data_IF_526870868888
#
_entry.id   IF_526870868888
#
_cell.length_a   1.000
_cell.length_b   1.000
_cell.length_c   1.000
_cell.angle_alpha   90.00
_cell.angle_beta   90.00
_cell.angle_gamma   90.00
#
_symmetry.space_group_name_H-M   'P 1'
#
loop_
_entity.id
_entity.type
_entity.pdbx_description
1 polymer ?
#
# COMPACT_ATOMS: atom_id res chain seq x y z
N UNK A 1 -20.74 -62.04 -16.95
CA UNK A 1 -20.44 -60.86 -15.65
C UNK A 1 -21.40 -61.25 -14.76
N UNK A 2 -21.05 -61.84 -13.66
CA UNK A 2 -21.75 -62.31 -12.28
C UNK A 2 -22.81 -61.03 -11.90
N UNK A 3 -24.14 -61.22 -11.32
CA UNK A 3 -24.61 -59.98 -10.60
C UNK A 3 -23.88 -59.72 -9.38
N UNK A 4 -22.86 -60.63 -9.15
CA UNK A 4 -22.18 -59.94 -7.75
C UNK A 4 -20.85 -59.40 -8.20
N UNK A 5 -20.27 -59.55 -9.48
CA UNK A 5 -19.39 -58.49 -10.04
C UNK A 5 -19.96 -57.05 -10.71
N UNK A 6 -20.95 -57.44 -11.18
CA UNK A 6 -21.81 -56.21 -11.15
C UNK A 6 -22.01 -54.80 -10.58
N UNK A 7 -22.60 -55.37 -9.11
CA UNK A 7 -22.63 -55.35 -7.90
C UNK A 7 -21.37 -54.10 -7.42
N UNK A 8 -20.56 -55.07 -7.36
CA UNK A 8 -19.16 -54.71 -7.04
C UNK A 8 -18.82 -53.32 -7.84
N UNK A 9 -18.85 -53.65 -8.91
CA UNK A 9 -18.22 -52.49 -9.89
C UNK A 9 -19.14 -51.17 -9.81
N UNK A 10 -20.63 -51.39 -9.39
CA UNK A 10 -21.51 -50.19 -9.45
C UNK A 10 -20.98 -49.74 -7.75
N UNK A 11 -20.57 -50.23 -7.25
CA UNK A 11 -20.38 -49.76 -5.69
C UNK A 11 -19.05 -48.73 -5.68
N UNK A 12 -18.17 -49.18 -6.32
CA UNK A 12 -16.75 -49.01 -6.48
C UNK A 12 -16.82 -47.34 -7.44
N UNK A 13 -17.94 -47.47 -8.28
CA UNK A 13 -18.22 -46.06 -9.09
C UNK A 13 -18.46 -45.37 -8.42
N UNK A 14 -19.71 -45.75 -7.49
CA UNK A 14 -20.77 -44.76 -6.53
C UNK A 14 -19.38 -44.33 -6.02
N UNK A 15 -18.51 -45.37 -5.15
CA UNK A 15 -17.76 -44.72 -3.90
C UNK A 15 -17.03 -43.62 -4.68
N UNK A 16 -16.27 -43.80 -5.83
CA UNK A 16 -15.65 -43.20 -6.51
C UNK A 16 -16.41 -41.61 -7.23
N UNK A 17 -17.79 -42.17 -7.44
CA UNK A 17 -18.60 -40.68 -8.16
C UNK A 17 -18.51 -39.97 -6.51
N UNK A 18 -19.12 -40.30 -5.22
CA UNK A 18 -19.24 -39.91 -3.80
C UNK A 18 -17.70 -39.57 -3.25
N UNK A 19 -16.43 -39.60 -3.61
CA UNK A 19 -14.87 -39.28 -3.70
C UNK A 19 -14.75 -38.07 -4.07
N UNK A 20 -15.44 -38.25 -5.32
CA UNK A 20 -15.08 -37.04 -6.38
C UNK A 20 -16.51 -35.90 -6.29
N UNK A 21 -17.35 -36.41 -5.59
CA UNK A 21 -18.71 -35.51 -5.76
C UNK A 21 -19.03 -34.98 -4.04
N UNK A 22 -18.26 -34.96 -2.80
CA UNK A 22 -17.73 -35.11 -1.52
C UNK A 22 -16.87 -34.55 -0.97
N UNK A 23 -15.74 -34.41 -2.09
CA UNK A 23 -15.25 -33.41 -1.17
C UNK A 23 -15.76 -31.63 -1.63
N UNK A 24 -17.02 -31.80 -1.09
CA UNK A 24 -17.45 -30.59 -1.02
C UNK A 24 -16.71 -29.43 -0.04
N UNK A 25 -15.82 -28.85 -0.80
CA UNK A 25 -15.38 -27.51 -0.32
C UNK A 25 -16.70 -26.68 -0.32
N UNK A 26 -17.28 -26.61 0.38
CA UNK A 26 -17.76 -24.97 0.43
C UNK A 26 -16.63 -24.41 -0.14
N UNK A 27 -17.16 -24.41 -1.55
CA UNK A 27 -16.83 -22.93 -2.38
C UNK A 27 -17.75 -21.96 -1.03
N UNK A 28 -17.26 -21.60 -0.62
CA UNK A 28 -17.60 -20.35 0.46
C UNK A 28 -17.92 -19.45 -0.75
N UNK A 29 -19.91 -19.64 -1.11
CA UNK A 29 -19.78 -18.80 -2.77
C UNK A 29 -20.45 -17.67 -2.09
N UNK A 30 -19.46 -16.80 -2.18
CA UNK A 30 -19.89 -15.85 -2.18
C UNK A 30 -20.57 -14.83 -3.42
N UNK A 31 -21.60 -15.09 -3.00
CA UNK A 31 -22.92 -14.45 -4.24
C UNK A 31 -22.34 -13.19 -3.95
N UNK A 32 -21.85 -12.10 -5.36
CA UNK A 32 -21.56 -11.09 -5.72
C UNK A 32 -22.62 -10.47 -6.23
N UNK A 33 -23.19 -9.54 -4.49
CA UNK A 33 -23.28 -8.56 -4.56
C UNK A 33 -21.59 -7.94 -3.87
N UNK A 34 -20.99 -6.82 -5.58
CA UNK A 34 -19.81 -6.05 -4.74
C UNK A 34 -19.84 -6.33 -3.10
N UNK A 35 -18.34 -5.70 -2.86
CA UNK A 35 -18.37 -5.37 -1.38
C UNK A 35 -18.30 -3.61 -1.87
N UNK A 36 -19.60 -3.10 -1.40
CA UNK A 36 -20.46 -2.08 -0.97
C UNK A 36 -19.92 -2.15 0.61
N UNK A 37 -19.29 -1.00 0.97
CA UNK A 37 -20.04 -0.22 2.13
C UNK A 37 -21.09 0.62 1.74
N UNK A 38 -22.07 0.78 1.95
CA UNK A 38 -23.56 1.32 1.38
C UNK A 38 -23.63 2.20 0.03
N UNK A 39 -24.28 1.99 -0.65
CA UNK A 39 -24.23 3.16 -2.11
C UNK A 39 -24.41 3.45 -3.41
N UNK A 40 -23.32 2.13 -3.99
CA UNK A 40 -22.63 2.04 -5.38
C UNK A 40 -24.11 2.05 -6.45
N UNK A 41 -24.60 2.74 -6.83
CA UNK A 41 -25.66 3.15 -7.54
C UNK A 41 -24.65 3.76 -9.01
N UNK A 42 -24.49 2.86 -10.47
CA UNK A 42 -23.78 3.34 -11.06
C UNK A 42 -24.15 4.33 -11.96
N UNK A 43 -25.47 4.53 -11.86
CA UNK A 43 -26.10 6.47 -12.13
C UNK A 43 -25.58 7.56 -11.47
N UNK A 44 -24.81 7.18 -9.90
CA UNK A 44 -24.66 8.14 -9.19
C UNK A 44 -23.02 8.50 -8.62
N UNK A 45 -22.60 6.84 -9.27
CA UNK A 45 -21.19 7.13 -8.69
C UNK A 45 -20.36 6.76 -10.00
N UNK A 46 -20.41 7.42 -11.16
CA UNK A 46 -19.64 7.61 -12.18
C UNK A 46 -18.37 7.61 -12.49
N UNK A 47 -17.78 6.59 -12.27
CA UNK A 47 -15.86 7.56 -12.53
C UNK A 47 -15.74 8.71 -13.19
N UNK A 48 -14.36 9.63 -12.79
CA UNK A 48 -14.60 10.49 -13.95
C UNK A 48 -14.64 10.61 -15.03
N UNK A 49 -14.92 11.22 -15.46
CA UNK A 49 -14.43 11.18 -17.66
C UNK A 49 -13.05 10.19 -17.71
N UNK A 50 -12.24 10.77 -17.23
CA UNK A 50 -10.70 10.66 -17.15
C UNK A 50 -10.85 9.29 -16.83
N UNK A 51 -11.06 8.46 -15.62
CA UNK A 51 -11.16 7.68 -14.59
C UNK A 51 -11.24 6.25 -16.33
N UNK A 52 -12.47 6.61 -16.90
CA UNK A 52 -12.69 5.32 -17.64
C UNK A 52 -11.81 5.30 -18.99
N UNK A 53 -11.20 5.99 -19.32
CA UNK A 53 -9.62 5.68 -20.25
C UNK A 53 -8.69 4.49 -19.98
N UNK A 54 -8.80 5.04 -18.02
CA UNK A 54 -7.34 3.78 -18.01
C UNK A 54 -8.27 2.25 -16.90
N UNK A 55 -9.01 2.46 -17.05
CA UNK A 55 -9.91 1.66 -15.98
C UNK A 55 -11.24 0.88 -16.56
N UNK A 56 -11.02 -0.66 -16.87
CA UNK A 56 -12.62 -1.50 -17.72
C UNK A 56 -13.34 -2.13 -16.27
N UNK A 57 -14.70 -1.15 -16.41
CA UNK A 57 -15.36 -1.95 -15.69
C UNK A 57 -15.49 -3.24 -16.11
N UNK A 58 -15.15 -4.45 -15.34
CA UNK A 58 -15.29 -5.82 -15.61
C UNK A 58 -15.60 -6.35 -14.01
N UNK A 59 -16.65 -7.35 -14.04
CA UNK A 59 -16.50 -8.27 -12.74
C UNK A 59 -15.58 -8.68 -12.09
N UNK A 60 -14.84 -8.68 -11.19
CA UNK A 60 -13.72 -9.25 -10.56
C UNK A 60 -14.13 -10.50 -9.59
N UNK A 61 -13.35 -11.34 -9.92
CA UNK A 61 -13.54 -12.78 -9.24
C UNK A 61 -12.39 -13.27 -8.21
N UNK A 62 -12.38 -12.62 -6.92
CA UNK A 62 -11.34 -13.20 -6.03
C UNK A 62 -10.97 -14.96 -5.85
N UNK A 63 -9.73 -14.97 -5.60
CA UNK A 63 -9.37 -16.06 -4.91
C UNK A 63 -9.41 -16.66 -3.61
N UNK A 64 -9.23 -17.46 -2.95
CA UNK A 64 -9.02 -17.73 -1.90
C UNK A 64 -8.30 -17.07 -0.96
N UNK A 65 -7.19 -17.19 -1.67
CA UNK A 65 -5.90 -16.41 -1.40
C UNK A 65 -5.59 -14.79 -1.58
N UNK A 66 -6.43 -14.29 -2.15
CA UNK A 66 -6.50 -12.69 -2.55
C UNK A 66 -7.84 -12.43 -1.31
N UNK A 67 -8.60 -12.97 -0.80
CA UNK A 67 -9.60 -12.48 0.00
C UNK A 67 -8.84 -12.94 1.63
N UNK A 68 -7.85 -13.80 1.76
CA UNK A 68 -7.54 -13.90 2.96
C UNK A 68 -6.34 -12.91 3.19
N UNK A 69 -5.86 -12.91 2.16
CA UNK A 69 -4.75 -11.43 2.37
C UNK A 69 -5.22 -10.13 2.76
N UNK A 70 -6.90 -10.04 2.56
CA UNK A 70 -7.34 -8.90 2.58
C UNK A 70 -7.56 -8.71 3.50
N UNK A 71 -8.55 -10.25 4.61
CA UNK A 71 -9.02 -10.32 5.60
C UNK A 71 -7.54 -10.45 6.58
N UNK A 72 -6.48 -10.61 6.55
CA UNK A 72 -5.07 -10.40 7.48
C UNK A 72 -4.92 -8.82 7.47
N UNK A 73 -5.37 -8.26 6.59
CA UNK A 73 -4.89 -6.43 6.81
C UNK A 73 -5.85 -5.94 7.69
N UNK A 74 -6.96 -5.99 7.60
CA UNK A 74 -8.48 -5.95 8.02
C UNK A 74 -8.22 -6.48 9.85
N UNK A 75 -7.83 -7.42 10.24
CA UNK A 75 -6.76 -8.37 10.99
C UNK A 75 -5.64 -7.85 11.49
N UNK A 76 -4.82 -6.94 11.08
CA UNK A 76 -4.00 -5.97 11.44
C UNK A 76 -3.71 -5.48 11.92
N UNK A 77 -4.88 -4.16 11.44
CA UNK A 77 -5.66 -2.90 11.57
C UNK A 77 -6.30 -3.30 12.84
N UNK A 78 -7.33 -4.46 13.03
CA UNK A 78 -8.07 -4.41 14.42
C UNK A 78 -7.18 -4.59 15.24
N UNK A 79 -6.19 -5.39 15.29
CA UNK A 79 -5.57 -5.64 16.26
C UNK A 79 -5.02 -4.55 17.00
N UNK A 80 -4.32 -3.53 16.20
CA UNK A 80 -3.96 -2.33 16.80
C UNK A 80 -4.82 -1.08 16.93
N UNK A 81 -6.00 -1.14 17.12
CA UNK A 81 -6.97 -0.28 16.89
C UNK A 81 -7.26 0.61 16.20
N UNK A 82 -6.70 -0.34 15.03
CA UNK A 82 -6.61 1.50 13.78
C UNK A 82 -7.94 0.88 12.82
N UNK A 83 -9.07 0.03 13.22
CA UNK A 83 -9.87 -0.23 12.22
C UNK A 83 -11.16 0.86 12.10
N UNK A 84 -11.41 1.52 12.52
CA UNK A 84 -11.85 3.33 12.30
C UNK A 84 -10.64 3.79 10.46
N UNK A 85 -9.71 3.44 10.57
CA UNK A 85 -8.88 3.68 9.26
C UNK A 85 -9.91 2.97 8.18
N UNK A 86 -10.41 2.34 8.21
CA UNK A 86 -11.78 1.78 6.63
C UNK A 86 -12.88 2.22 7.11
N UNK A 87 -12.95 2.91 8.06
CA UNK A 87 -14.28 3.96 7.80
C UNK A 87 -13.86 5.29 6.92
N UNK A 88 -12.98 5.79 6.84
CA UNK A 88 -12.43 7.09 5.98
C UNK A 88 -13.13 6.62 4.35
N UNK A 89 -12.77 5.80 3.57
CA UNK A 89 -13.25 5.41 2.38
C UNK A 89 -14.36 5.18 2.66
N UNK A 90 -15.82 5.65 1.79
CA UNK A 90 -16.73 4.89 1.59
C UNK A 90 -16.53 3.48 0.96
N UNK A 91 -15.72 3.32 0.90
CA UNK A 91 -15.67 1.85 -0.52
C UNK A 91 -14.36 1.52 -0.64
N UNK A 92 -14.18 -0.01 -0.41
CA UNK A 92 -13.14 0.11 -0.90
C UNK A 92 -13.41 -0.79 -2.27
N UNK A 93 -12.55 -0.86 -3.51
CA UNK A 93 -13.06 -1.52 -4.99
C UNK A 93 -12.01 -1.76 -5.68
N UNK A 94 -12.22 -3.77 -5.44
CA UNK A 94 -11.19 -4.21 -6.57
C UNK A 94 -11.32 -4.02 -8.37
N UNK A 95 -10.05 -3.75 -8.69
CA UNK A 95 -9.97 -3.38 -10.06
C UNK A 95 -8.75 -4.12 -10.79
N UNK A 96 -8.91 -3.74 -11.88
CA UNK A 96 -8.04 -4.46 -13.10
C UNK A 96 -7.17 -3.00 -13.28
N UNK A 97 -6.01 -2.63 -12.65
CA UNK A 97 -5.38 -1.92 -13.38
C UNK A 97 -4.09 -1.17 -12.96
N UNK A 98 -3.36 -0.70 -13.76
CA UNK A 98 -1.63 -0.83 -13.54
C UNK A 98 -1.23 -0.17 -12.01
N UNK A 99 -2.43 0.12 -11.41
CA UNK A 99 -1.60 0.98 -9.61
C UNK A 99 -3.26 0.39 -9.01
N UNK A 100 -3.11 0.84 -7.78
CA UNK A 100 -3.70 1.19 -6.87
C UNK A 100 -4.39 2.54 -6.61
N UNK A 101 -5.03 3.23 -5.84
CA UNK A 101 -5.34 4.71 -6.11
C UNK A 101 -6.17 4.94 -5.53
N UNK A 102 -6.87 6.45 -4.88
CA UNK A 102 -7.84 6.86 -4.47
C UNK A 102 -8.33 7.76 -5.08
N UNK A 103 -9.57 7.59 -5.26
CA UNK A 103 -10.94 9.00 -5.99
C UNK A 103 -11.18 9.12 -4.56
N UNK A 104 -10.52 10.60 -4.65
CA UNK A 104 -10.68 11.84 -3.43
C UNK A 104 -12.28 12.74 -3.31
N UNK A 105 -12.36 13.16 -4.80
CA UNK A 105 -14.17 13.44 -5.15
C UNK A 105 -15.03 12.16 -4.40
N UNK A 106 -14.97 11.48 -4.77
CA UNK A 106 -16.07 10.12 -4.18
C UNK A 106 -15.92 9.18 -3.03
N UNK A 107 -14.31 9.49 -2.42
CA UNK A 107 -13.75 8.91 -0.76
C UNK A 107 -13.69 7.51 -1.10
N UNK A 108 -13.40 6.86 -2.59
CA UNK A 108 -13.12 5.69 -3.09
C UNK A 108 -12.08 5.03 -3.17
N UNK A 109 -11.35 4.03 -2.31
CA UNK A 109 -9.86 3.29 -2.52
C UNK A 109 -10.59 2.08 -3.63
N UNK A 110 -9.28 2.09 -4.72
CA UNK A 110 -9.43 1.34 -5.77
C UNK A 110 -7.95 0.28 -5.47
N UNK A 111 -8.25 -1.09 -4.91
CA UNK A 111 -6.65 -1.57 -5.15
C UNK A 111 -6.76 -2.57 -6.53
N UNK A 112 -5.67 -2.45 -7.01
CA UNK A 112 -5.05 -3.23 -8.36
C UNK A 112 -5.16 -4.93 -8.11
N UNK A 113 -6.19 -5.50 -8.41
CA UNK A 113 -6.27 -6.87 -8.71
C UNK A 113 -4.87 -7.94 -8.49
N UNK A 114 -3.68 -7.47 -8.96
CA UNK A 114 -2.55 -7.80 -9.06
C UNK A 114 -1.72 -7.48 -8.01
N UNK A 115 -1.86 -6.22 -6.95
CA UNK A 115 -1.12 -6.01 -5.99
C UNK A 115 -2.03 -6.97 -4.59
N UNK A 116 -3.34 -7.40 -4.82
CA UNK A 116 -3.45 -7.99 -3.83
C UNK A 116 -3.83 -9.78 -3.37
N UNK A 117 -2.97 -10.29 -4.68
CA UNK A 117 -2.39 -11.23 -5.21
C UNK A 117 -1.04 -11.72 -4.53
N UNK A 118 -0.22 -10.53 -4.84
CA UNK A 118 1.28 -10.80 -4.19
C UNK A 118 1.41 -10.91 -2.83
N UNK A 119 2.53 -11.84 -2.09
CA UNK A 119 2.79 -12.65 -1.17
C UNK A 119 4.22 -11.53 -1.06
N UNK A 120 4.10 -10.39 -0.95
CA UNK A 120 5.01 -9.51 -0.52
C UNK A 120 4.82 -8.97 0.70
N UNK A 121 5.96 -8.31 1.19
CA UNK A 121 5.99 -7.81 2.41
C UNK A 121 6.63 -6.14 1.49
N UNK A 122 6.13 -5.53 2.88
CA UNK A 122 7.05 -3.82 2.68
C UNK A 122 8.35 -3.69 2.39
N UNK A 123 9.27 -4.98 3.20
CA UNK A 123 10.26 -4.84 2.67
C UNK A 123 11.18 -5.15 0.74
N UNK A 124 10.22 -6.34 0.47
CA UNK A 124 10.06 -7.04 -0.74
C UNK A 124 9.91 -5.24 -2.03
N UNK A 125 9.31 -4.51 -1.74
CA UNK A 125 8.48 -3.36 -1.95
C UNK A 125 9.49 -2.07 -2.46
N UNK A 126 10.45 -2.35 -1.27
CA UNK A 126 11.62 -1.07 -1.27
C UNK A 126 12.51 -1.91 -2.15
N UNK A 127 12.90 -3.00 -2.23
CA UNK A 127 13.90 -3.68 -3.05
C UNK A 127 13.24 -3.67 -4.58
N UNK A 128 12.08 -4.06 -4.72
CA UNK A 128 11.19 -3.59 -6.08
C UNK A 128 11.79 -1.99 -6.60
N UNK A 129 11.02 -1.30 -5.45
CA UNK A 129 11.32 0.23 -6.04
C UNK A 129 12.28 0.34 -6.52
N UNK A 130 13.59 0.03 -5.61
CA UNK A 130 15.45 0.46 -5.80
C UNK A 130 15.64 -0.20 -7.26
N UNK A 131 15.74 -1.51 -7.82
CA UNK A 131 15.94 -2.01 -8.68
C UNK A 131 15.33 -1.61 -9.66
N UNK A 132 13.88 -0.97 -9.90
CA UNK A 132 13.53 -0.61 -10.64
C UNK A 132 13.85 0.68 -11.20
N UNK A 133 14.41 1.61 -10.35
CA UNK A 133 14.65 3.04 -10.78
C UNK A 133 16.33 3.05 -10.99
N UNK A 134 16.74 1.96 -10.42
CA UNK A 134 18.12 1.06 -10.82
C UNK A 134 18.31 0.33 -11.60
N UNK A 135 18.38 0.52 -12.76
CA UNK A 135 19.05 -0.73 -13.67
C UNK A 135 20.23 -1.55 -13.78
N UNK A 136 21.37 0.06 -13.08
CA UNK A 136 22.68 -0.50 -12.94
C UNK A 136 23.37 -1.34 -11.76
N UNK A 137 22.37 -1.06 -10.32
CA UNK A 137 21.93 -2.82 -9.72
C UNK A 137 21.36 -4.12 -9.50
N UNK A 138 21.07 -4.25 -10.74
CA UNK A 138 20.73 -5.73 -10.78
C UNK A 138 21.66 -6.36 -11.36
N UNK A 139 22.65 -6.55 -11.14
CA UNK A 139 24.10 -7.52 -10.72
C UNK A 139 24.20 -7.93 -9.90
N UNK A 140 23.63 -7.35 -8.81
CA UNK A 140 24.03 -7.66 -7.23
C UNK A 140 22.97 -7.61 -6.40
N UNK A 141 21.83 -7.57 -7.83
CA UNK A 141 20.32 -7.77 -6.53
C UNK A 141 19.95 -8.79 -5.34
N UNK A 142 21.31 -9.91 -5.88
CA UNK A 142 21.18 -10.73 -4.76
C UNK A 142 22.05 -10.97 -3.74
N UNK A 143 22.85 -9.71 -3.59
CA UNK A 143 23.76 -9.48 -2.51
C UNK A 143 23.28 -8.59 -1.17
N UNK A 144 22.24 -7.99 -1.47
CA UNK A 144 21.47 -7.37 -0.88
C UNK A 144 19.78 -7.18 -0.83
N UNK A 145 19.31 -6.85 0.31
CA UNK A 145 17.80 -6.74 0.52
C UNK A 145 17.51 -5.96 1.88
N UNK A 146 16.21 -5.69 1.86
CA UNK A 146 15.90 -4.61 2.67
C UNK A 146 15.35 -5.65 3.62
N UNK A 147 15.12 -5.27 5.10
CA UNK A 147 14.61 -6.58 6.16
C UNK A 147 13.49 -5.22 6.78
N UNK A 148 12.32 -5.49 7.00
CA UNK A 148 11.29 -4.99 7.51
C UNK A 148 10.72 -5.90 9.53
N UNK A 149 10.79 -5.26 9.99
CA UNK A 149 10.39 -5.50 11.60
C UNK A 149 9.67 -4.75 12.54
N UNK A 150 8.38 -4.93 12.58
CA UNK A 150 8.13 -6.95 11.82
C UNK A 150 7.97 -6.95 10.49
N UNK A 151 7.92 -8.18 9.68
CA UNK A 151 7.27 -8.42 8.54
C UNK A 151 6.05 -8.29 8.47
N UNK A 152 5.84 -7.03 7.75
CA UNK A 152 4.64 -6.77 7.25
C UNK A 152 4.43 -7.11 6.02
N UNK A 153 2.64 -7.59 5.28
CA UNK A 153 2.43 -7.24 4.02
C UNK A 153 2.27 -6.21 3.52
N UNK A 154 3.09 -6.15 2.52
CA UNK A 154 2.86 -4.82 1.51
C UNK A 154 1.34 -3.96 1.64
N UNK A 155 0.42 -5.29 0.99
CA UNK A 155 -1.17 -4.76 0.81
C UNK A 155 -1.75 -3.89 2.09
N UNK A 156 -0.87 -4.10 3.09
CA UNK A 156 -1.23 -3.28 4.78
C UNK A 156 -1.13 -1.95 4.09
N UNK A 157 0.50 -1.89 3.70
CA UNK A 157 0.89 0.01 3.14
C UNK A 157 0.20 0.36 2.46
N UNK A 158 -0.01 -0.35 1.32
CA UNK A 158 -0.72 -0.01 0.01
C UNK A 158 -2.13 0.58 0.80
N UNK A 159 -3.17 -0.07 1.40
CA UNK A 159 -4.22 0.01 2.21
C UNK A 159 -4.24 1.52 3.02
N UNK A 160 -2.97 1.34 3.38
CA UNK A 160 -2.95 2.76 4.58
C UNK A 160 -2.41 3.89 3.57
N UNK A 161 -1.51 4.16 2.94
CA UNK A 161 -1.42 4.62 1.78
C UNK A 161 -2.20 5.32 0.79
N UNK A 162 -3.17 4.91 0.86
CA UNK A 162 -4.31 5.24 -0.42
C UNK A 162 -5.34 5.54 0.59
N UNK A 163 -5.36 5.26 2.02
CA UNK A 163 -6.67 6.22 3.21
C UNK A 163 -5.35 7.41 2.94
N UNK A 164 -4.40 7.69 2.61
CA UNK A 164 -3.95 8.70 3.73
C UNK A 164 -3.69 9.90 2.45
N UNK A 165 -3.92 9.22 1.37
CA UNK A 165 -4.73 10.10 0.13
C UNK A 165 -6.43 10.60 0.28
N UNK A 166 -6.76 10.16 0.96
CA UNK A 166 -8.37 10.40 1.65
C UNK A 166 -7.74 11.46 2.27
N UNK A 167 -7.31 11.09 3.63
CA UNK A 167 -7.36 12.05 4.95
C UNK A 167 -6.45 13.67 4.44
N UNK A 168 -5.43 13.27 3.28
CA UNK A 168 -4.92 14.58 2.56
C UNK A 168 -5.95 15.10 2.25
N UNK A 169 -7.03 14.66 1.16
CA UNK A 169 -7.69 15.47 0.58
C UNK A 169 -9.07 16.01 1.46
N UNK A 170 -9.02 15.57 2.27
CA UNK A 170 -10.38 15.99 3.56
C UNK A 170 -9.45 17.11 4.12
N UNK A 171 -8.09 16.79 5.08
CA UNK A 171 -7.78 18.08 5.84
C UNK A 171 -7.29 18.77 5.28
N UNK A 172 -6.36 18.45 4.52
CA UNK A 172 -4.67 19.33 3.90
C UNK A 172 -5.71 20.31 2.13
N UNK A 173 -6.62 20.08 1.91
CA UNK A 173 -7.30 20.54 1.01
C UNK A 173 -6.62 20.67 0.22
N UNK A 174 -5.72 19.69 -0.16
CA UNK A 174 -5.08 19.65 -1.77
C UNK A 174 -6.01 19.51 -2.48
N UNK A 175 -6.31 20.12 -3.79
CA UNK A 175 -7.15 19.37 -5.23
C UNK A 175 -6.74 18.18 -5.46
N UNK A 176 -7.36 17.75 -6.36
CA UNK A 176 -7.45 16.75 -6.94
C UNK A 176 -6.42 16.48 -7.99
N UNK A 177 -6.23 17.73 -8.45
CA UNK A 177 -5.04 18.04 -9.35
C UNK A 177 -3.45 18.08 -8.85
N UNK A 178 -3.21 17.74 -7.72
CA UNK A 178 -2.20 18.06 -7.02
C UNK A 178 -1.49 19.38 -7.23
N UNK A 179 -2.67 20.47 -7.46
CA UNK A 179 -2.38 22.04 -7.19
C UNK A 179 -2.35 22.41 -6.13
N UNK A 180 -1.29 23.56 -5.45
CA UNK A 180 -1.67 24.22 -4.68
C UNK A 180 -2.92 25.07 -4.37
N UNK A 181 -3.88 24.62 -3.82
CA UNK A 181 -5.02 25.53 -3.29
C UNK A 181 -4.44 26.24 -1.38
N UNK A 182 -4.55 27.28 -1.48
CA UNK A 182 -4.06 27.88 -0.21
C UNK A 182 -4.85 27.69 1.26
N UNK A 183 -4.12 26.60 1.69
CA UNK A 183 -4.53 25.67 3.27
C UNK A 183 -3.61 25.59 4.38
N UNK A 184 -4.23 26.69 5.18
CA UNK A 184 -2.39 26.63 6.10
C UNK A 184 -2.04 25.47 6.69
N UNK A 185 -2.55 24.13 6.74
CA UNK A 185 -2.35 22.75 6.98
C UNK A 185 -0.98 22.37 5.67
N UNK A 186 -1.41 22.29 4.16
CA UNK A 186 -1.13 21.97 3.33
C UNK A 186 0.41 23.02 2.96
N UNK A 187 0.56 24.12 3.49
CA UNK A 187 1.69 24.90 3.52
C UNK A 187 2.54 24.21 4.38
N UNK A 188 2.26 24.49 6.03
CA UNK A 188 2.68 23.34 6.97
C UNK A 188 3.59 22.74 6.71
N UNK A 189 2.64 21.20 6.05
CA UNK A 189 3.28 20.13 5.65
C UNK A 189 4.52 20.74 4.40
N UNK A 190 3.78 21.14 3.53
CA UNK A 190 4.48 21.16 2.30
C UNK A 190 5.95 21.95 2.65
N UNK A 191 5.83 22.79 3.63
CA UNK A 191 6.76 23.16 3.86
C UNK A 191 8.31 22.95 4.86
N UNK A 192 7.77 21.39 5.15
CA UNK A 192 9.04 20.71 5.07
C UNK A 192 9.69 20.32 4.62
N UNK A 193 9.78 19.45 3.20
CA UNK A 193 10.02 19.53 1.73
C UNK A 193 10.12 20.33 0.96
N UNK A 194 9.56 21.28 1.12
CA UNK A 194 9.57 22.55 0.22
C UNK A 194 10.87 23.45 0.07
N UNK A 195 11.59 23.81 -1.32
CA UNK A 195 12.67 23.96 -1.68
C UNK A 195 12.13 25.64 -2.63
N UNK A 196 12.39 26.87 -1.79
CA UNK A 196 12.03 28.01 -2.74
C UNK A 196 12.34 28.40 -3.92
N UNK A 197 13.70 28.21 -4.15
CA UNK A 197 14.47 28.18 -5.33
C UNK A 197 14.30 27.14 -6.79
N UNK A 198 13.37 25.69 -6.39
CA UNK A 198 13.12 24.91 -7.14
C UNK A 198 11.99 24.28 -7.19
N UNK A 199 11.16 25.10 -6.48
CA UNK A 199 9.68 24.50 -6.10
C UNK A 199 9.39 23.23 -5.45
N UNK A 200 8.42 22.46 -5.66
CA UNK A 200 8.48 20.66 -5.18
C UNK A 200 9.40 20.06 -6.01
N UNK A 201 10.07 20.35 -6.99
CA UNK A 201 11.18 19.71 -7.30
C UNK A 201 12.41 19.56 -6.02
N UNK A 202 12.17 18.59 -5.25
CA UNK A 202 12.87 18.09 -4.18
C UNK A 202 14.05 18.36 -3.89
N UNK A 203 13.96 18.96 -3.00
CA UNK A 203 14.47 19.84 -2.30
C UNK A 203 15.87 19.17 -2.17
N UNK A 204 16.04 18.07 -1.84
CA UNK A 204 17.20 17.46 -1.68
C UNK A 204 18.14 16.68 -2.57
N UNK A 205 17.32 16.91 -4.07
CA UNK A 205 18.13 16.05 -4.98
C UNK A 205 17.95 14.32 -5.13
N UNK A 206 16.65 14.02 -4.37
CA UNK A 206 16.33 12.53 -4.19
C UNK A 206 16.25 11.67 -5.29
N UNK A 207 15.53 12.31 -6.19
CA UNK A 207 15.17 11.53 -7.26
C UNK A 207 16.61 11.28 -8.54
N UNK A 208 17.07 12.77 -8.60
CA UNK A 208 18.52 12.82 -9.19
C UNK A 208 19.48 11.44 -8.72
N UNK A 209 19.59 11.71 -7.19
CA UNK A 209 20.78 10.52 -6.52
C UNK A 209 20.21 9.27 -6.41
N UNK A 210 18.52 9.16 -6.56
CA UNK A 210 18.93 7.80 -6.59
C UNK A 210 18.72 7.39 -7.94
N UNK A 211 18.56 7.99 -9.63
CA UNK A 211 18.63 7.39 -10.36
C UNK A 211 20.51 7.32 -10.61
N UNK A 212 21.47 7.89 -10.17
CA UNK A 212 22.34 7.74 -10.20
C UNK A 212 23.22 6.80 -9.41
N UNK A 213 22.89 6.10 -8.97
CA UNK A 213 22.93 4.73 -8.20
C UNK A 213 23.69 3.51 -8.94
N UNK A 214 25.12 3.58 -9.42
CA UNK A 214 25.84 2.43 -10.05
C UNK A 214 26.47 1.58 -9.47
N UNK A 215 26.46 1.28 -8.21
CA UNK A 215 26.68 0.54 -7.30
C UNK A 215 26.37 0.04 -6.11
N UNK A 216 27.11 -1.00 -5.41
CA UNK A 216 26.76 -1.16 -3.40
C UNK A 216 27.66 0.00 -3.10
N UNK A 217 28.47 0.78 -2.81
CA UNK A 217 29.05 2.04 -2.45
C UNK A 217 28.23 3.03 -3.05
N UNK A 218 27.80 3.72 -4.02
CA UNK A 218 26.74 4.11 -4.62
C UNK A 218 25.15 4.36 -3.78
N UNK A 219 24.72 2.88 -3.53
CA UNK A 219 23.92 2.56 -2.46
C UNK A 219 23.36 2.77 -1.17
N UNK A 220 24.78 2.50 -0.63
CA UNK A 220 25.32 2.79 0.73
C UNK A 220 25.48 4.19 1.00
N UNK A 221 26.14 4.95 0.19
CA UNK A 221 26.30 6.18 0.28
C UNK A 221 24.86 6.83 0.13
N UNK A 222 23.98 6.65 -0.89
CA UNK A 222 22.59 6.96 -0.85
C UNK A 222 21.87 6.47 0.19
N UNK A 223 22.06 5.64 0.98
CA UNK A 223 20.58 4.93 2.14
C UNK A 223 21.38 5.61 3.38
N UNK A 224 22.87 5.70 3.40
CA UNK A 224 23.52 6.92 4.37
C UNK A 224 22.76 8.24 4.71
N UNK A 225 23.02 8.85 3.46
CA UNK A 225 22.30 10.17 3.37
C UNK A 225 20.95 10.52 3.40
N UNK A 226 19.72 8.71 2.92
CA UNK A 226 18.58 8.72 2.81
C UNK A 226 18.56 9.00 4.58
N UNK A 227 19.19 8.26 4.79
CA UNK A 227 18.47 7.99 6.93
C UNK A 227 19.15 9.60 7.39
N UNK A 228 19.70 10.20 6.85
CA UNK A 228 20.64 11.35 7.89
C UNK A 228 19.54 11.91 8.02
N UNK A 229 19.44 12.74 6.21
CA UNK A 229 19.41 13.64 5.75
C UNK A 229 18.17 13.95 5.25
N UNK A 230 17.47 13.17 4.74
CA UNK A 230 16.06 12.87 3.89
C UNK A 230 15.25 13.06 4.92
N UNK A 231 14.15 14.36 4.17
CA UNK A 231 13.06 14.39 4.60
C UNK A 231 11.90 12.97 4.97
N UNK A 232 12.07 12.62 3.55
CA UNK A 232 10.92 11.66 2.96
C UNK A 232 11.17 9.99 3.45
N UNK A 233 10.30 9.27 3.46
CA UNK A 233 9.83 7.95 4.46
C UNK A 233 10.13 6.79 3.44
N UNK A 234 10.01 7.47 2.21
CA UNK A 234 10.43 6.37 1.12
C UNK A 234 10.89 6.39 -0.33
N UNK A 235 11.05 5.55 -0.88
CA UNK A 235 11.50 5.80 -2.55
C UNK A 235 10.32 5.93 -3.19
N UNK A 236 9.18 6.32 -3.08
CA UNK A 236 7.92 6.82 -3.46
C UNK A 236 7.72 8.68 -3.25
N UNK A 237 8.22 8.83 -2.14
CA UNK A 237 7.97 10.07 -1.43
C UNK A 237 7.71 11.22 -2.61
N UNK A 238 9.17 11.34 -3.48
CA UNK A 238 9.11 12.36 -4.28
C UNK A 238 8.48 12.71 -5.49
N UNK A 239 7.54 11.59 -5.83
CA UNK A 239 6.63 11.42 -7.06
C UNK A 239 5.63 12.71 -6.35
N UNK A 240 5.56 13.51 -5.50
CA UNK A 240 4.44 14.56 -5.67
C UNK A 240 4.14 14.93 -4.04
N UNK A 241 3.76 15.88 -3.69
CA UNK A 241 3.16 16.41 -2.55
C UNK A 241 2.23 15.23 -1.98
N UNK A 242 1.33 15.07 -2.34
CA UNK A 242 0.07 14.14 -2.38
C UNK A 242 1.08 12.64 -2.10
N UNK A 243 1.70 12.47 -2.48
CA UNK A 243 2.53 11.12 -2.04
C UNK A 243 3.65 11.36 -0.92
N UNK A 244 4.37 12.37 -1.22
CA UNK A 244 5.21 12.53 0.17
C UNK A 244 3.84 12.44 1.51
N UNK A 245 2.68 13.25 1.72
CA UNK A 245 2.30 13.30 2.99
C UNK A 245 1.25 11.62 2.79
N UNK A 246 1.03 11.00 2.18
CA UNK A 246 0.46 9.36 2.07
C UNK A 246 1.72 8.51 2.49
N UNK A 247 3.19 8.69 2.20
CA UNK A 247 4.23 7.91 3.10
C UNK A 247 4.26 8.42 4.48
N UNK A 248 4.58 9.43 4.35
CA UNK A 248 4.52 9.82 6.21
C UNK A 248 3.33 9.75 6.79
N UNK A 249 1.89 9.52 6.37
CA UNK A 249 1.36 9.01 6.98
C UNK A 249 1.33 7.45 7.09
N UNK A 250 1.72 6.76 6.17
CA UNK A 250 2.14 5.54 6.04
C UNK A 250 3.41 5.01 7.52
N UNK A 251 4.25 6.08 7.27
CA UNK A 251 5.14 6.00 8.03
C UNK A 251 4.89 5.84 9.42
N UNK A 252 3.99 7.08 10.14
CA UNK A 252 3.70 7.55 11.18
C UNK A 252 2.73 6.03 11.73
N UNK A 253 1.96 5.46 11.38
CA UNK A 253 0.85 4.17 11.46
C UNK A 253 1.60 3.05 11.35
N UNK A 254 2.43 2.83 10.71
CA UNK A 254 3.43 1.30 11.37
C UNK A 254 4.27 1.84 12.48
N UNK A 255 4.99 3.46 12.44
CA UNK A 255 6.08 3.52 13.85
C UNK A 255 5.57 3.00 14.85
N UNK A 256 4.09 4.01 15.11
CA UNK A 256 3.22 3.90 16.18
C UNK A 256 2.64 2.72 16.90
N UNK A 257 2.12 2.23 15.82
CA UNK A 257 1.08 1.07 15.92
C UNK A 257 2.24 -0.10 15.99
N UNK A 258 2.63 -0.94 15.22
CA UNK A 258 3.58 -1.72 14.62
C UNK A 258 5.05 -1.76 15.42
N UNK A 259 5.86 -1.00 15.81
CA UNK A 259 7.35 -0.29 16.06
C UNK A 259 7.75 -0.90 14.80
N UNK A 260 7.37 -0.46 13.45
CA UNK A 260 7.95 -1.11 12.32
C UNK A 260 9.56 -0.15 12.34
N UNK A 261 10.13 -1.08 11.41
CA UNK A 261 11.79 -0.38 11.05
C UNK A 261 12.16 -1.12 9.58
N UNK A 262 12.66 -0.42 8.95
CA UNK A 262 13.03 -1.27 7.63
C UNK A 262 14.79 -0.82 7.64
N UNK A 263 15.52 -1.61 7.61
CA UNK A 263 17.12 -1.73 7.67
C UNK A 263 17.66 -2.70 6.35
N UNK A 264 19.10 -2.07 6.09
CA UNK A 264 19.28 -2.52 4.58
C UNK A 264 20.24 -3.55 4.99
N UNK A 265 20.30 -4.98 4.36
CA UNK A 265 21.34 -6.11 4.70
C UNK A 265 22.27 -6.47 3.33
N UNK A 266 23.47 -6.42 3.41
CA UNK A 266 24.44 -6.92 2.66
C UNK A 266 25.52 -7.93 2.97
N UNK A 267 25.38 -8.68 2.16
CA UNK A 267 25.93 -10.24 2.29
C UNK A 267 25.54 -10.42 3.57
N UNK A 268 24.73 -11.05 4.10
CA UNK A 268 23.90 -11.41 5.27
C UNK A 268 24.09 -10.57 6.84
N UNK A 269 24.86 -9.24 6.40
CA UNK A 269 25.19 -7.88 7.55
C UNK A 269 23.97 -7.30 7.27
N UNK A 270 23.42 -6.51 8.49
CA UNK A 270 23.08 -5.56 8.59
C UNK A 270 23.99 -4.43 8.69
N UNK A 271 23.71 -3.41 7.41
CA UNK A 271 24.74 -2.62 7.13
C UNK A 271 24.07 -1.06 7.88
N UNK A 272 23.12 -0.47 7.39
CA UNK A 272 22.23 0.21 7.70
C UNK A 272 21.24 -0.26 8.86
N UNK A 273 21.14 0.55 9.63
CA UNK A 273 19.96 -0.23 10.61
C UNK A 273 18.98 1.25 10.35
N UNK A 274 17.61 0.77 10.35
CA UNK A 274 16.34 1.64 10.63
C UNK A 274 16.53 2.88 9.00
N UNK A 275 16.34 2.68 8.31
CA UNK A 275 16.46 3.70 7.20
C UNK A 275 15.67 4.42 7.12
N UNK A 276 14.62 4.57 8.24
CA UNK A 276 13.58 5.41 8.20
C UNK A 276 13.36 6.13 9.34
N UNK A 277 14.73 6.10 9.87
CA UNK A 277 15.33 6.74 11.44
C UNK A 277 14.73 8.07 11.51
N UNK A 278 13.91 8.85 12.64
CA UNK A 278 13.28 10.14 12.58
C UNK A 278 14.58 11.22 12.94
N UNK A 279 14.75 11.69 11.64
CA UNK A 279 15.76 12.91 11.76
C UNK A 279 14.83 14.44 11.98
N UNK A 280 15.48 15.52 12.09
CA UNK A 280 14.72 16.81 12.13
C UNK A 280 13.14 16.88 11.25
N UNK A 281 13.26 16.94 9.97
CA UNK A 281 12.32 16.67 9.22
C UNK A 281 11.14 15.57 8.98
N UNK A 282 11.77 14.00 9.26
CA UNK A 282 10.73 13.43 9.63
C UNK A 282 10.06 13.40 10.69
N UNK A 283 10.36 13.95 12.36
CA UNK A 283 9.99 14.34 13.27
C UNK A 283 9.21 15.55 13.09
N UNK A 284 9.59 16.34 12.29
CA UNK A 284 7.94 17.59 12.03
C UNK A 284 6.95 16.87 11.09
N UNK A 285 7.56 15.97 10.33
CA UNK A 285 6.33 15.05 9.33
C UNK A 285 5.41 14.12 10.06
N UNK A 286 5.90 13.24 10.96
CA UNK A 286 5.62 12.56 12.36
C UNK A 286 4.94 12.90 13.12
N UNK A 287 4.96 14.21 13.97
CA UNK A 287 4.47 15.34 14.72
C UNK A 287 3.21 16.46 14.17
N UNK A 288 2.85 16.29 12.94
CA UNK A 288 2.03 17.07 12.19
C UNK A 288 1.14 16.02 11.66
N UNK A 289 1.16 14.88 11.43
CA UNK A 289 0.64 13.13 11.37
C UNK A 289 -0.01 13.31 12.59
N UNK A 290 0.15 12.90 13.62
CA UNK A 290 -0.05 13.18 14.90
C UNK A 290 -1.22 14.14 15.49
N UNK A 291 -1.17 15.27 15.31
CA UNK A 291 -1.78 16.15 15.77
C UNK A 291 -2.91 16.34 14.71
N UNK A 292 -2.88 15.45 13.43
CA UNK A 292 -3.76 15.43 12.65
C UNK A 292 -4.85 14.33 13.21
N UNK A 293 -4.34 13.16 13.57
CA UNK A 293 -5.27 12.41 14.10
C UNK A 293 -5.56 12.40 15.38
N UNK A 294 -4.81 13.47 16.15
CA UNK A 294 -5.73 13.25 17.76
C UNK A 294 -6.76 14.26 17.38
N UNK A 295 -6.93 14.86 16.59
CA UNK A 295 -8.05 15.68 16.05
C UNK A 295 -9.68 15.11 15.88
N UNK A 296 -8.87 14.14 15.18
CA UNK A 296 -9.55 12.87 14.67
C UNK A 296 -10.50 12.29 16.01
N UNK A 297 -10.10 11.69 16.61
CA UNK A 297 -10.78 11.28 18.09
C UNK A 297 -10.80 11.95 18.60
N UNK A 298 -10.74 13.36 18.64
CA UNK A 298 -11.45 14.21 19.90
C UNK A 298 -12.94 14.70 19.03
N UNK A 299 -13.18 14.49 17.62
CA UNK A 299 -14.30 15.06 17.16
C UNK A 299 -15.04 13.55 17.11
N UNK A 300 -15.10 12.49 16.98
CA UNK A 300 -15.50 11.13 17.10
C UNK A 300 -15.91 11.04 18.53
N UNK A 301 -16.10 11.69 19.88
CA UNK A 301 -16.27 11.64 20.98
C UNK A 301 -17.36 12.36 21.31
#
# INVERSE_FOLDING_TARGET
>A
MTMKALLRILSVYLLVAVVLSGCGWEQDSFVYQGILFEGFDPAKHQPSPEFLNNVSPTKVLLSPRQIKALKKCVDLLSENNLHYLLEYPDRFVIVKAPYSFADKPQMIVYLDMEKVNLTFSIDDDWENKLLNANLGLMEDSGDFYFQGTPKLPNLLRILIHEIGHLVEFERLKFNWQGKFVPNPLNKEFVNISWDQDRFWQDKEGFSQKLHNIQSIEGLLQFLQWFKEESSFFSLSSSMGMNEDFAEAFVYYILKEYYDYEISFVYQGRVVLDNLQAPNRYRQQKMAFVANLMQNELLKNK
#
